data_IF_453806486931
#
_entry.id   IF_453806486931
#
_cell.length_a   1.000
_cell.length_b   1.000
_cell.length_c   1.000
_cell.angle_alpha   90.00
_cell.angle_beta   90.00
_cell.angle_gamma   90.00
#
_symmetry.space_group_name_H-M   'P 1'
#
loop_
_entity.id
_entity.type
_entity.pdbx_description
1 polymer ?
#
# COMPACT_ATOMS: atom_id res chain seq x y z
N UNK A 1 4.51 -9.10 -6.28
CA UNK A 1 3.79 -7.78 -6.79
C UNK A 1 5.12 -7.45 -6.44
N UNK A 2 5.08 -6.77 -7.72
CA UNK A 2 6.23 -5.92 -7.89
C UNK A 2 6.18 -4.42 -8.13
N UNK A 3 7.57 -3.59 -8.24
CA UNK A 3 7.27 -2.13 -8.15
C UNK A 3 6.28 -1.49 -9.70
N UNK A 4 6.13 -2.41 -10.72
CA UNK A 4 5.53 -2.34 -11.94
C UNK A 4 4.29 -2.25 -12.07
N UNK A 5 3.42 -3.66 -11.52
CA UNK A 5 2.36 -3.41 -11.07
C UNK A 5 1.73 -3.20 -9.80
N UNK A 6 2.41 -2.49 -8.89
CA UNK A 6 1.96 -1.23 -7.83
C UNK A 6 1.65 -0.41 -8.71
N UNK A 7 2.57 0.00 -9.17
CA UNK A 7 2.61 1.82 -10.04
C UNK A 7 1.38 1.84 -11.29
N UNK A 8 0.83 0.86 -11.71
CA UNK A 8 0.24 0.29 -13.18
C UNK A 8 -1.31 0.39 -12.16
N UNK A 9 -1.42 0.04 -10.77
CA UNK A 9 -2.77 -0.34 -10.36
C UNK A 9 -2.95 0.57 -9.25
N UNK A 10 -2.08 1.56 -8.83
CA UNK A 10 -2.16 1.93 -7.69
C UNK A 10 -3.30 2.74 -7.61
N UNK A 11 -4.00 3.89 -7.76
CA UNK A 11 -5.17 4.08 -8.11
C UNK A 11 -6.27 3.66 -7.67
N UNK A 12 -6.61 2.43 -8.02
CA UNK A 12 -7.74 1.32 -7.54
C UNK A 12 -7.15 0.74 -6.10
N UNK A 13 -5.80 0.31 -6.07
CA UNK A 13 -5.71 -0.15 -5.09
C UNK A 13 -5.69 0.58 -3.91
N UNK A 14 -5.07 1.82 -4.09
CA UNK A 14 -5.29 3.30 -2.60
C UNK A 14 -6.84 3.03 -2.45
N UNK A 15 -8.02 3.31 -3.58
CA UNK A 15 -9.30 3.24 -3.30
C UNK A 15 -9.59 1.89 -2.29
N UNK A 16 -9.34 0.70 -2.55
CA UNK A 16 -9.19 -0.74 -1.82
C UNK A 16 -8.47 -1.25 -0.72
N UNK A 17 -7.51 -0.30 -0.47
CA UNK A 17 -6.76 -0.05 1.18
C UNK A 17 -7.52 1.00 2.12
N UNK A 18 -8.06 2.12 1.45
CA UNK A 18 -8.56 3.00 2.18
C UNK A 18 -10.04 2.73 2.83
N UNK A 19 -10.37 1.73 1.68
CA UNK A 19 -12.24 1.32 2.11
C UNK A 19 -11.83 -0.08 3.16
N UNK A 20 -10.87 -0.88 3.08
CA UNK A 20 -10.21 -1.87 4.02
C UNK A 20 -10.04 -1.17 5.20
N UNK A 21 -8.86 -0.35 5.69
CA UNK A 21 -8.34 0.15 6.70
C UNK A 21 -8.66 1.66 6.95
N UNK A 22 -9.66 2.05 7.58
CA UNK A 22 -10.05 3.32 7.83
C UNK A 22 -9.09 4.27 8.10
N UNK A 23 -7.80 3.53 8.72
CA UNK A 23 -6.82 4.50 9.52
C UNK A 23 -5.93 5.06 8.32
N UNK A 24 -5.83 4.53 6.80
CA UNK A 24 -4.93 5.40 6.06
C UNK A 24 -5.84 6.44 5.71
N UNK A 25 -4.42 7.21 5.28
CA UNK A 25 -4.56 8.41 4.73
C UNK A 25 -4.32 8.54 3.63
N UNK A 26 -4.94 10.00 2.31
CA UNK A 26 -4.20 9.81 1.14
C UNK A 26 -2.15 10.07 1.33
N UNK A 27 -2.50 10.77 2.45
CA UNK A 27 -0.88 11.48 2.96
C UNK A 27 0.06 9.91 2.78
N UNK A 28 -0.72 8.94 3.44
CA UNK A 28 -0.17 7.31 3.68
C UNK A 28 0.08 6.50 2.51
N UNK A 29 -1.33 7.39 1.34
CA UNK A 29 -0.91 5.97 0.44
C UNK A 29 -0.11 6.63 -1.01
N UNK A 30 0.70 8.03 -0.61
CA UNK A 30 0.89 9.01 -1.20
C UNK A 30 2.22 7.89 -2.26
N UNK A 31 1.94 7.71 -3.71
CA UNK A 31 3.14 6.95 -4.49
C UNK A 31 3.91 7.68 -5.03
N UNK A 32 5.08 7.80 -4.69
CA UNK A 32 6.40 8.44 -5.37
C UNK A 32 7.36 7.92 -6.12
N UNK A 33 7.47 7.99 -7.44
CA UNK A 33 8.37 7.11 -8.09
C UNK A 33 9.94 6.83 -7.33
N UNK A 34 10.40 5.80 -6.95
CA UNK A 34 11.53 5.50 -6.25
C UNK A 34 11.33 5.75 -4.69
N UNK A 35 10.25 5.94 -4.66
CA UNK A 35 10.23 5.56 -3.19
C UNK A 35 8.94 4.71 -2.13
N UNK A 36 8.86 4.00 -3.37
CA UNK A 36 8.07 2.96 -2.98
C UNK A 36 8.16 1.84 -1.81
N UNK A 37 9.29 1.97 -1.56
CA UNK A 37 9.51 1.22 -0.04
C UNK A 37 9.39 1.98 1.00
N UNK A 38 9.54 2.81 1.13
CA UNK A 38 9.36 4.22 2.07
C UNK A 38 7.40 4.26 2.31
N UNK A 39 6.69 4.11 1.23
CA UNK A 39 5.40 4.60 0.99
C UNK A 39 5.31 2.91 1.92
N UNK A 40 5.35 1.95 1.46
CA UNK A 40 5.13 0.17 1.78
C UNK A 40 5.30 0.32 3.61
N UNK A 41 6.83 0.87 4.23
CA UNK A 41 6.85 0.41 5.14
C UNK A 41 6.43 1.52 6.21
N UNK A 42 5.56 2.60 5.66
CA UNK A 42 5.05 3.32 7.02
C UNK A 42 3.51 2.93 6.33
N UNK A 43 3.17 2.25 5.87
CA UNK A 43 1.68 1.39 5.76
C UNK A 43 2.02 0.21 6.73
N UNK A 44 2.94 -0.23 6.73
CA UNK A 44 3.33 -1.72 7.89
C UNK A 44 3.31 -1.64 9.09
N UNK A 45 3.55 -0.32 9.65
CA UNK A 45 3.89 0.75 10.81
C UNK A 45 2.70 0.93 11.33
N UNK A 46 1.52 1.54 10.34
CA UNK A 46 0.28 2.11 11.11
C UNK A 46 -0.64 1.02 10.93
N UNK A 47 -0.44 -0.09 9.83
CA UNK A 47 -1.27 -1.14 10.41
C UNK A 47 -1.36 -2.29 11.18
N UNK A 48 0.52 -1.95 12.13
CA UNK A 48 0.84 -2.97 12.68
C UNK A 48 1.26 -4.87 11.65
N UNK A 49 1.44 -4.69 10.35
CA UNK A 49 1.76 -5.65 9.70
C UNK A 49 3.04 -5.92 8.90
N UNK A 50 3.48 -7.06 9.12
CA UNK A 50 4.89 -7.61 8.40
C UNK A 50 4.83 -7.31 6.85
N UNK A 51 5.74 -7.50 6.36
CA UNK A 51 5.88 -7.20 5.06
C UNK A 51 5.10 -8.11 4.49
N UNK A 52 5.42 -9.07 4.63
CA UNK A 52 4.79 -10.79 4.07
C UNK A 52 3.04 -10.24 3.91
N UNK A 53 2.47 -9.85 5.14
CA UNK A 53 1.09 -9.77 5.64
C UNK A 53 0.45 -9.07 4.81
N UNK A 54 1.35 -7.50 4.19
CA UNK A 54 1.06 -6.48 3.85
C UNK A 54 0.88 -6.94 2.30
N UNK A 55 1.89 -7.91 1.86
CA UNK A 55 2.01 -8.10 0.52
C UNK A 55 0.24 -9.22 0.09
N UNK A 56 0.13 -9.72 1.12
CA UNK A 56 -0.79 -10.91 1.11
C UNK A 56 -2.04 -9.91 1.21
N UNK A 57 -1.93 -8.90 1.79
CA UNK A 57 -3.37 -8.12 1.91
C UNK A 57 -3.64 -7.37 0.32
N UNK A 58 -2.57 -7.39 -0.14
CA UNK A 58 -2.61 -6.28 -1.57
C UNK A 58 -3.14 -7.21 -2.71
N UNK A 59 -2.55 -8.25 -2.43
CA UNK A 59 -2.62 -9.41 -3.58
C UNK A 59 -3.92 -10.15 -4.00
N UNK A 60 -4.63 -9.71 -2.08
CA UNK A 60 -6.17 -10.58 -2.33
C UNK A 60 -7.50 -9.51 -2.61
N UNK A 61 -6.35 -8.09 -2.59
CA UNK A 61 -7.75 -7.00 -2.81
C UNK A 61 -8.08 -7.13 -4.48
#
# INVERSE_FOLDING_TARGET
>A
MNTTELKGNWNELKGKLKAKFATLTDDDLLFAEGKEDEMLGRIQIKLGKTKEELHEIINAL
#
